data_IF_802518994353
#
_entry.id   IF_802518994353
#
_cell.length_a   1.000
_cell.length_b   1.000
_cell.length_c   1.000
_cell.angle_alpha   90.00
_cell.angle_beta   90.00
_cell.angle_gamma   90.00
#
_symmetry.space_group_name_H-M   'P 1'
#
loop_
_entity.id
_entity.type
_entity.pdbx_description
1 polymer ?
#
# COMPACT_ATOMS: atom_id res chain seq x y z
N UNK A 1 -0.11 -22.81 42.61
CA UNK A 1 -0.10 -23.47 41.71
C UNK A 1 0.98 -22.27 40.22
N UNK A 2 2.24 -22.89 40.78
CA UNK A 2 3.43 -22.27 39.75
C UNK A 2 3.12 -23.05 38.36
N UNK A 3 2.69 -22.28 37.73
CA UNK A 3 2.65 -22.78 36.07
C UNK A 3 3.80 -22.57 35.21
N UNK A 4 3.99 -23.34 34.40
CA UNK A 4 6.08 -22.93 33.84
C UNK A 4 6.10 -22.27 33.03
N UNK A 5 7.35 -21.44 33.20
CA UNK A 5 7.62 -20.24 32.39
C UNK A 5 7.42 -20.28 31.34
N UNK A 6 7.81 -21.65 30.30
CA UNK A 6 7.64 -21.53 29.28
C UNK A 6 6.38 -20.88 28.36
N UNK A 7 5.00 -21.60 29.21
CA UNK A 7 3.75 -20.98 29.19
C UNK A 7 3.30 -19.91 28.99
N UNK A 8 3.71 -19.14 29.96
CA UNK A 8 4.14 -17.66 30.30
C UNK A 8 4.87 -16.56 29.21
N UNK A 9 5.97 -17.30 28.74
CA UNK A 9 7.12 -16.98 27.55
C UNK A 9 6.14 -16.91 26.33
N UNK A 10 5.41 -17.85 26.18
CA UNK A 10 4.57 -17.74 24.98
C UNK A 10 3.94 -16.98 24.63
N UNK A 11 2.76 -16.83 25.64
CA UNK A 11 1.62 -15.82 25.87
C UNK A 11 1.97 -14.12 25.44
N UNK A 12 3.05 -14.36 26.48
CA UNK A 12 3.39 -12.72 26.23
C UNK A 12 4.15 -12.57 25.44
N UNK A 13 4.74 -13.61 24.26
CA UNK A 13 5.27 -13.42 23.09
C UNK A 13 4.35 -13.44 21.94
N UNK A 14 3.30 -14.09 21.83
CA UNK A 14 2.11 -14.12 21.09
C UNK A 14 1.49 -12.57 21.10
N UNK A 15 1.32 -12.19 22.46
CA UNK A 15 0.24 -10.64 22.38
C UNK A 15 1.23 -9.36 21.59
N UNK A 16 2.43 -9.92 21.82
CA UNK A 16 3.72 -8.85 20.98
C UNK A 16 3.26 -8.96 19.50
N UNK A 17 3.40 -10.22 18.90
CA UNK A 17 3.66 -10.60 18.03
C UNK A 17 1.85 -9.78 17.49
N UNK A 18 0.79 -10.30 17.53
CA UNK A 18 -0.75 -9.83 17.56
C UNK A 18 -0.81 -8.49 17.64
N UNK A 19 0.16 -8.09 18.80
CA UNK A 19 -0.22 -6.49 18.78
C UNK A 19 1.00 -5.71 17.61
N UNK A 20 1.78 -6.05 17.13
CA UNK A 20 2.84 -5.60 15.97
C UNK A 20 1.77 -5.77 14.72
N UNK A 21 1.53 -7.11 14.45
CA UNK A 21 0.97 -7.20 13.03
C UNK A 21 -0.63 -6.25 12.81
N UNK A 22 -1.00 -6.00 13.92
CA UNK A 22 -2.40 -5.07 13.96
C UNK A 22 -1.23 -3.48 13.81
N UNK A 23 -0.46 -3.20 13.57
CA UNK A 23 0.13 -2.16 13.78
C UNK A 23 1.01 -1.39 12.50
N UNK A 24 1.33 -2.66 11.76
CA UNK A 24 2.04 -2.96 10.54
C UNK A 24 0.65 -2.47 9.43
N UNK A 25 -0.11 -2.61 9.94
CA UNK A 25 -0.89 -2.20 8.58
C UNK A 25 -1.42 -1.17 8.37
N UNK A 26 -1.75 -0.31 9.60
CA UNK A 26 -1.73 1.22 9.57
C UNK A 26 -0.27 1.91 8.66
N UNK A 27 0.93 1.11 8.87
CA UNK A 27 1.91 1.68 7.90
C UNK A 27 2.06 1.28 6.32
N UNK A 28 1.29 0.13 6.31
CA UNK A 28 1.47 -0.43 4.57
C UNK A 28 0.71 0.31 3.90
N UNK A 29 -0.52 0.89 4.33
CA UNK A 29 -0.99 2.18 3.08
C UNK A 29 -0.84 2.89 2.33
N UNK A 30 0.98 3.05 3.14
CA UNK A 30 1.62 3.83 2.08
C UNK A 30 2.73 3.46 1.09
N UNK A 31 2.76 1.87 1.01
CA UNK A 31 4.03 1.19 0.55
C UNK A 31 2.86 0.78 -1.24
N UNK A 32 3.63 2.05 -2.07
CA UNK A 32 3.44 1.97 -3.62
C UNK A 32 3.91 0.76 -4.37
N UNK A 33 3.98 -0.68 -3.39
CA UNK A 33 5.07 -1.60 -4.37
C UNK A 33 4.33 -2.85 -3.81
N UNK A 34 3.62 -3.37 -2.64
CA UNK A 34 2.98 -4.26 -2.89
C UNK A 34 1.63 -4.77 -3.55
N UNK A 35 1.12 -5.65 -4.46
CA UNK A 35 -0.18 -5.80 -4.91
C UNK A 35 -0.80 -5.95 -3.56
N UNK A 36 -2.53 -5.80 -3.85
CA UNK A 36 -3.30 -6.64 -2.76
C UNK A 36 -3.64 -7.70 -2.34
N UNK A 37 -3.09 -8.70 -3.21
CA UNK A 37 -3.01 -10.10 -3.45
C UNK A 37 -1.65 -10.03 -2.61
N UNK A 38 -0.92 -9.77 -2.55
CA UNK A 38 0.57 -10.01 -1.78
C UNK A 38 0.60 -9.75 -0.43
N UNK A 39 -0.54 -8.87 -0.12
CA UNK A 39 -0.19 -7.81 1.03
C UNK A 39 -1.45 -8.96 1.86
N UNK A 40 -2.84 -9.22 1.10
CA UNK A 40 -2.94 -10.18 1.54
C UNK A 40 -2.82 -11.64 1.87
N UNK A 41 -2.08 -12.05 1.08
CA UNK A 41 -0.99 -13.73 1.89
C UNK A 41 -0.55 -13.22 2.89
N UNK A 42 0.36 -11.90 2.84
CA UNK A 42 1.48 -11.73 3.80
C UNK A 42 0.42 -11.83 5.34
N UNK A 43 -0.53 -11.17 5.16
CA UNK A 43 -1.21 -11.00 6.17
C UNK A 43 -2.16 -12.71 6.89
N UNK A 44 -2.26 -13.15 5.67
CA UNK A 44 -2.67 -14.60 5.94
C UNK A 44 -1.26 -15.63 6.69
N UNK A 45 -0.21 -15.55 6.12
CA UNK A 45 0.71 -16.00 7.06
C UNK A 45 0.89 -15.56 8.26
N UNK A 46 0.68 -14.50 8.59
CA UNK A 46 1.14 -14.07 9.88
C UNK A 46 0.02 -14.10 11.01
N UNK A 47 -1.20 -14.33 10.20
CA UNK A 47 -2.74 -14.96 11.01
C UNK A 47 -2.65 -16.43 11.64
N UNK A 48 -1.73 -17.27 10.64
CA UNK A 48 -1.73 -18.56 10.96
C UNK A 48 -0.59 -19.01 11.75
N UNK A 49 0.63 -18.03 12.10
CA UNK A 49 1.54 -17.99 13.29
C UNK A 49 0.97 -17.29 14.66
N UNK A 50 -0.13 -16.86 13.95
CA UNK A 50 -0.51 -15.81 15.62
C UNK A 50 -1.86 -17.31 15.85
N UNK A 51 -2.33 -17.83 15.07
CA UNK A 51 -3.72 -18.94 15.98
C UNK A 51 -2.77 -20.44 16.40
N UNK A 52 -1.50 -20.32 15.62
CA UNK A 52 -1.04 -21.57 15.78
C UNK A 52 -0.32 -21.63 17.04
N UNK A 53 0.46 -20.19 17.88
CA UNK A 53 0.66 -19.92 19.22
C UNK A 53 -0.30 -19.83 19.42
N UNK A 54 -1.72 -18.97 19.56
CA UNK A 54 -2.91 -18.89 20.58
C UNK A 54 -3.12 -20.83 20.80
N UNK A 55 -3.06 -21.46 19.74
CA UNK A 55 -3.59 -22.75 20.13
C UNK A 55 -2.66 -23.55 20.69
N UNK A 56 -1.42 -22.75 20.91
CA UNK A 56 -0.05 -23.66 21.71
C UNK A 56 -0.34 -23.28 23.15
N UNK A 57 -0.90 -21.99 22.96
CA UNK A 57 -1.50 -21.52 24.80
C UNK A 57 -2.37 -22.20 25.51
N UNK A 58 -3.52 -22.65 24.30
CA UNK A 58 -4.12 -23.06 25.23
C UNK A 58 -4.44 -24.68 25.20
N UNK A 59 -3.33 -25.57 24.35
CA UNK A 59 -3.06 -26.66 24.96
C UNK A 59 -2.15 -27.09 26.22
N UNK A 60 -1.11 -25.66 26.18
CA UNK A 60 -0.62 -25.73 27.28
C UNK A 60 -1.34 -25.38 28.52
N UNK A 61 -2.27 -24.87 28.70
CA UNK A 61 -3.57 -24.54 29.62
C UNK A 61 -3.69 -26.01 29.96
N UNK A 62 -4.43 -26.36 29.20
CA UNK A 62 -5.02 -28.16 28.83
C UNK A 62 -4.19 -28.79 29.64
N UNK A 63 -2.86 -28.90 29.14
CA UNK A 63 -1.78 -29.74 29.73
C UNK A 63 -1.29 -29.84 31.11
N UNK A 64 -1.88 -28.64 31.69
CA UNK A 64 -1.16 -28.08 33.05
C UNK A 64 -2.74 -28.22 34.30
N UNK A 65 -3.82 -29.00 33.66
CA UNK A 65 -5.11 -29.11 34.25
C UNK A 65 -5.67 -28.27 34.40
N UNK A 66 -5.71 -27.03 33.67
CA UNK A 66 -6.02 -25.26 33.74
C UNK A 66 -7.04 -25.60 32.23
N UNK A 67 -8.49 -25.02 32.69
CA UNK A 67 -9.59 -24.71 31.74
C UNK A 67 -9.37 -24.25 31.26
N UNK A 68 -9.38 -23.42 29.76
CA UNK A 68 -9.40 -22.56 28.82
C UNK A 68 -11.09 -21.92 29.29
N UNK A 69 -10.79 -20.03 29.77
CA UNK A 69 -12.00 -19.83 29.81
C UNK A 69 -12.90 -19.58 28.52
N UNK A 70 -14.24 -20.03 28.67
CA UNK A 70 -15.50 -20.02 27.49
C UNK A 70 -15.42 -18.49 26.88
N UNK A 71 -15.33 -17.89 27.21
CA UNK A 71 -15.61 -16.35 26.65
C UNK A 71 -13.94 -16.30 25.89
N UNK A 72 -12.54 -17.21 25.93
CA UNK A 72 -11.26 -16.90 25.33
C UNK A 72 -11.93 -17.60 24.00
N UNK A 73 -12.35 -18.72 24.30
CA UNK A 73 -12.60 -19.66 23.40
C UNK A 73 -13.58 -19.46 22.38
N UNK A 74 -14.56 -18.63 22.83
CA UNK A 74 -15.72 -18.28 21.60
C UNK A 74 -15.12 -16.97 20.76
N UNK A 75 -13.89 -16.48 21.47
CA UNK A 75 -13.31 -15.00 20.77
C UNK A 75 -12.76 -15.96 19.62
N UNK A 76 -11.88 -16.78 20.30
CA UNK A 76 -11.06 -17.74 19.54
C UNK A 76 -11.31 -18.05 18.08
N UNK A 77 -12.75 -18.66 18.49
CA UNK A 77 -13.42 -19.52 17.59
C UNK A 77 -13.72 -18.03 16.24
N UNK A 78 -14.49 -17.33 16.79
CA UNK A 78 -14.68 -15.86 16.34
C UNK A 78 -13.70 -15.46 15.01
N UNK A 79 -12.48 -15.65 15.58
CA UNK A 79 -11.09 -15.16 14.87
C UNK A 79 -11.09 -16.39 13.69
N UNK A 80 -11.43 -17.59 13.58
CA UNK A 80 -11.47 -18.26 12.89
C UNK A 80 -12.35 -18.20 11.33
N UNK A 81 -13.56 -17.90 12.02
CA UNK A 81 -14.39 -17.94 10.94
C UNK A 81 -14.44 -16.81 10.45
N UNK A 82 -13.92 -14.96 10.79
CA UNK A 82 -13.35 -13.95 10.29
C UNK A 82 -12.18 -14.54 9.17
N UNK A 83 -11.07 -15.09 9.78
CA UNK A 83 -10.32 -15.69 8.56
C UNK A 83 -10.90 -16.68 7.41
N UNK A 84 -11.66 -17.19 7.84
CA UNK A 84 -12.14 -18.10 6.19
C UNK A 84 -13.02 -17.41 5.46
N UNK A 85 -13.92 -16.56 6.13
CA UNK A 85 -14.53 -15.35 5.16
C UNK A 85 -13.76 -14.59 4.84
N UNK A 86 -12.80 -14.16 5.34
CA UNK A 86 -11.35 -13.30 3.98
C UNK A 86 -10.78 -14.20 3.29
N UNK A 87 -10.71 -15.68 3.89
CA UNK A 87 -9.95 -16.52 2.80
C UNK A 87 -11.24 -16.68 1.21
N UNK A 88 -11.78 -16.79 1.69
CA UNK A 88 -12.79 -17.20 0.67
C UNK A 88 -13.31 -15.85 -0.40
N UNK A 89 -13.68 -14.13 0.34
CA UNK A 89 -13.07 -12.95 -0.41
C UNK A 89 -12.00 -12.74 -0.95
N UNK A 90 -10.90 -13.64 -0.48
CA UNK A 90 -9.39 -13.26 -1.62
C UNK A 90 -9.37 -14.27 -2.53
N UNK A 91 -10.20 -15.19 -2.47
CA UNK A 91 -10.40 -16.55 -3.55
C UNK A 91 -11.03 -15.53 -4.76
N UNK A 92 -12.19 -15.08 -4.24
CA UNK A 92 -13.24 -13.98 -5.28
C UNK A 92 -12.86 -12.72 -5.78
N UNK A 93 -10.91 -12.61 -5.06
CA UNK A 93 -10.58 -11.42 -5.86
C UNK A 93 -10.39 -9.76 -5.30
N UNK A 94 -11.68 -9.98 -4.29
CA UNK A 94 -11.96 -9.10 -3.09
C UNK A 94 -11.05 -9.04 -1.75
N UNK A 95 -10.12 -8.41 -2.63
CA UNK A 95 -8.73 -8.37 -1.14
C UNK A 95 -8.57 -7.07 -0.07
N UNK A 96 -9.90 -6.05 -0.70
CA UNK A 96 -10.03 -5.18 0.52
C UNK A 96 -10.70 -5.66 1.55
N UNK A 97 -11.97 -6.21 0.94
CA UNK A 97 -12.81 -6.89 2.29
C UNK A 97 -11.74 -7.93 2.79
N UNK A 98 -11.56 -8.67 2.25
CA UNK A 98 -10.38 -9.81 2.78
C UNK A 98 -9.22 -9.33 3.71
N UNK A 99 -8.87 -8.21 3.51
CA UNK A 99 -8.50 -7.25 4.41
C UNK A 99 -8.50 -7.13 5.69
N UNK A 100 -9.64 -6.60 5.58
CA UNK A 100 -10.65 -5.88 6.66
C UNK A 100 -11.03 -7.32 7.98
N UNK A 101 -11.44 -8.41 6.93
CA UNK A 101 -11.85 -9.62 7.86
C UNK A 101 -10.63 -10.09 8.35
N UNK A 102 -9.40 -10.39 7.91
CA UNK A 102 -8.04 -10.76 8.47
C UNK A 102 -7.63 -9.98 9.64
N UNK A 103 -7.45 -8.86 9.52
CA UNK A 103 -7.30 -7.53 10.78
C UNK A 103 -8.39 -7.82 11.83
N UNK A 104 -9.95 -8.41 11.68
CA UNK A 104 -10.55 -8.44 12.74
C UNK A 104 -10.56 -9.59 13.38
N UNK A 105 -10.15 -10.84 12.49
CA UNK A 105 -9.83 -11.89 13.00
C UNK A 105 -8.16 -11.88 14.09
N UNK A 106 -7.23 -11.19 14.09
CA UNK A 106 -5.99 -10.89 14.73
C UNK A 106 -6.65 -9.91 16.08
N UNK A 107 -7.63 -9.35 16.06
CA UNK A 107 -8.28 -8.34 16.44
C UNK A 107 -9.01 -9.86 17.91
N UNK A 108 -9.27 -10.48 17.31
CA UNK A 108 -10.41 -11.82 17.90
C UNK A 108 -9.36 -12.48 18.73
N UNK A 109 -8.34 -12.84 18.21
CA UNK A 109 -7.11 -13.72 18.77
C UNK A 109 -6.45 -12.91 19.67
N UNK A 110 -6.17 -11.20 19.70
CA UNK A 110 -6.06 -10.69 20.71
C UNK A 110 -6.88 -10.65 21.81
N UNK A 111 -7.89 -10.32 21.83
CA UNK A 111 -8.62 -10.42 22.69
C UNK A 111 -9.46 -11.45 23.56
N UNK A 112 -9.14 -13.20 22.88
CA UNK A 112 -9.07 -14.44 23.36
C UNK A 112 -7.90 -14.58 24.47
N UNK A 113 -6.63 -14.02 23.79
CA UNK A 113 -5.45 -14.02 24.77
C UNK A 113 -5.36 -13.13 25.75
N UNK A 114 -6.08 -12.13 25.94
CA UNK A 114 -6.73 -11.10 27.21
C UNK A 114 -7.68 -11.85 27.89
N UNK A 115 -8.46 -12.23 27.05
CA UNK A 115 -9.41 -13.31 28.56
C UNK A 115 -8.19 -14.11 29.77
N UNK A 116 -7.83 -15.01 28.35
CA UNK A 116 -6.62 -15.81 29.24
C UNK A 116 -5.45 -15.22 29.79
N UNK A 117 -5.02 -14.19 29.86
CA UNK A 117 -4.41 -13.00 30.79
C UNK A 117 -4.57 -13.18 31.87
N UNK A 118 -6.07 -12.36 32.06
CA UNK A 118 -7.52 -11.90 33.30
C UNK A 118 -7.50 -13.08 34.24
N UNK A 119 -7.63 -14.06 33.37
CA UNK A 119 -8.10 -15.66 33.61
C UNK A 119 -6.87 -16.03 34.91
N UNK A 120 -5.89 -15.95 34.18
CA UNK A 120 -4.55 -16.43 34.80
C UNK A 120 -3.54 -15.18 35.49
N UNK A 121 -3.44 -14.46 35.86
CA UNK A 121 -2.57 -12.97 35.83
C UNK A 121 -1.42 -13.66 36.43
N UNK A 122 -0.53 -13.90 35.45
CA UNK A 122 0.98 -14.36 35.33
C UNK A 122 1.28 -12.84 35.96
N UNK A 123 2.06 -13.17 37.48
CA UNK A 123 3.14 -12.37 37.73
C UNK A 123 4.63 -12.08 36.61
N UNK A 124 4.49 -11.49 35.76
CA UNK A 124 5.39 -10.65 34.43
C UNK A 124 6.59 -10.78 35.56
N UNK A 125 7.70 -11.43 34.81
CA UNK A 125 9.03 -11.08 35.66
C UNK A 125 9.38 -9.32 34.93
N UNK A 126 10.06 -8.74 35.60
CA UNK A 126 10.86 -7.43 34.90
C UNK A 126 11.75 -7.80 33.82
N UNK A 127 11.80 -9.31 33.67
CA UNK A 127 12.92 -9.47 32.31
C UNK A 127 12.00 -9.48 31.28
N UNK A 128 10.97 -9.83 31.48
CA UNK A 128 9.67 -10.37 30.42
C UNK A 128 9.10 -8.94 29.98
N UNK A 129 8.21 -7.97 30.63
CA UNK A 129 8.41 -6.73 30.82
C UNK A 129 9.38 -5.83 30.14
N UNK A 130 10.47 -6.02 30.53
CA UNK A 130 11.97 -5.27 30.13
C UNK A 130 11.42 -5.74 28.45
N UNK A 131 11.66 -6.81 28.09
CA UNK A 131 11.62 -7.46 26.95
C UNK A 131 10.26 -7.42 25.86
N UNK A 132 9.40 -7.46 26.41
CA UNK A 132 7.79 -6.98 25.78
C UNK A 132 8.42 -5.12 25.22
N UNK A 133 9.06 -4.16 26.35
CA UNK A 133 8.99 -3.14 25.86
C UNK A 133 10.00 -2.73 24.97
N UNK A 134 11.09 -3.59 25.03
CA UNK A 134 12.02 -3.47 23.88
C UNK A 134 11.81 -3.44 22.52
N UNK A 135 10.77 -4.86 22.41
CA UNK A 135 10.44 -5.23 20.87
C UNK A 135 8.96 -4.35 20.35
N UNK A 136 8.52 -3.81 21.56
CA UNK A 136 7.46 -3.07 20.58
C UNK A 136 7.84 -1.52 20.29
N UNK A 137 9.12 -1.10 20.83
CA UNK A 137 9.89 0.32 20.87
C UNK A 137 10.59 0.23 19.53
N UNK A 138 11.32 -1.42 19.45
CA UNK A 138 12.07 -1.64 17.98
C UNK A 138 11.49 -1.21 17.21
N UNK A 139 10.09 -2.04 17.13
CA UNK A 139 9.54 -2.31 16.05
C UNK A 139 8.75 -0.66 15.50
N UNK A 140 8.50 -0.16 17.01
CA UNK A 140 7.27 1.30 16.23
C UNK A 140 8.95 1.90 15.63
N UNK A 141 9.92 2.25 16.51
CA UNK A 141 11.08 2.79 15.73
C UNK A 141 11.69 2.34 13.94
N UNK A 142 11.58 1.41 13.61
CA UNK A 142 11.38 0.54 12.96
C UNK A 142 10.72 0.83 11.68
N UNK A 143 9.22 1.29 12.34
CA UNK A 143 8.38 1.43 10.81
C UNK A 143 8.16 3.07 10.99
N UNK A 144 8.91 4.13 11.39
CA UNK A 144 9.27 5.58 11.75
C UNK A 144 10.61 5.80 10.62
N UNK A 145 11.25 5.09 10.84
CA UNK A 145 12.34 4.41 10.04
C UNK A 145 11.92 5.00 8.34
N UNK A 146 11.33 3.95 8.21
CA UNK A 146 10.53 3.34 6.87
C UNK A 146 9.99 4.82 6.10
N UNK A 147 8.78 5.46 7.45
CA UNK A 147 8.29 6.17 6.69
C UNK A 147 8.66 7.82 6.49
N UNK A 148 10.25 7.38 7.40
CA UNK A 148 10.90 8.95 7.37
C UNK A 148 11.98 8.86 5.79
N UNK A 149 12.04 7.38 5.55
CA UNK A 149 12.84 7.16 4.00
C UNK A 149 11.65 7.49 2.73
N UNK A 150 10.61 7.20 3.15
CA UNK A 150 9.12 7.64 1.76
C UNK A 150 9.52 9.39 2.21
N UNK A 151 9.34 9.57 2.87
CA UNK A 151 9.27 11.40 3.20
C UNK A 151 10.58 11.91 2.07
N UNK A 152 11.93 11.48 2.32
CA UNK A 152 13.16 11.87 2.49
C UNK A 152 12.84 11.54 0.53
N UNK A 153 13.07 10.17 0.22
CA UNK A 153 12.91 10.41 -1.54
C UNK A 153 11.46 11.45 -2.00
N UNK A 154 10.75 11.59 -1.51
CA UNK A 154 9.52 12.77 -2.17
C UNK A 154 10.31 13.98 -1.50
N UNK A 155 10.72 14.70 -0.87
CA UNK A 155 11.73 15.44 -0.70
C UNK A 155 12.83 16.39 -1.79
N UNK A 156 13.74 14.76 -2.05
CA UNK A 156 14.90 14.93 -2.43
C UNK A 156 14.35 15.19 -3.96
N UNK A 157 13.29 14.10 -4.64
CA UNK A 157 12.09 14.82 -5.65
C UNK A 157 11.45 15.88 -6.05
N UNK A 158 10.77 16.04 -5.13
CA UNK A 158 10.89 17.58 -4.86
C UNK A 158 11.58 18.82 -4.81
N UNK A 159 13.09 19.10 -4.58
CA UNK A 159 13.88 19.76 -5.09
C UNK A 159 14.44 19.46 -5.96
N UNK A 160 14.63 18.39 -7.04
CA UNK A 160 14.73 18.19 -7.87
C UNK A 160 13.71 18.79 -9.60
N UNK A 161 13.02 19.30 -8.53
CA UNK A 161 11.55 20.05 -9.39
C UNK A 161 11.62 21.32 -9.13
N UNK A 162 12.66 21.84 -8.15
CA UNK A 162 13.08 23.55 -7.93
C UNK A 162 11.97 23.65 -6.81
N UNK A 163 11.78 22.80 -5.93
CA UNK A 163 11.29 23.48 -4.90
C UNK A 163 12.58 23.81 -3.95
N UNK A 164 12.05 24.67 -2.61
CA UNK A 164 12.79 24.99 -1.99
C UNK A 164 12.40 23.81 -0.52
N UNK A 165 13.41 22.99 -0.28
CA UNK A 165 12.94 21.91 0.48
C UNK A 165 13.91 22.16 1.48
N UNK A 166 14.71 23.19 2.30
CA UNK A 166 15.45 23.09 3.22
C UNK A 166 15.22 23.21 4.45
N UNK A 167 14.04 23.89 4.68
CA UNK A 167 13.04 23.51 6.14
C UNK A 167 12.82 21.90 6.52
N UNK A 168 12.13 21.21 5.60
CA UNK A 168 11.76 20.00 5.41
C UNK A 168 13.27 19.10 5.33
N UNK A 169 14.40 18.91 4.68
CA UNK A 169 15.39 18.53 5.11
C UNK A 169 16.18 18.85 6.57
N UNK A 170 15.92 20.02 7.14
CA UNK A 170 16.78 20.10 8.48
C UNK A 170 15.41 19.38 9.62
N UNK A 171 13.91 19.68 9.14
CA UNK A 171 13.43 18.84 10.15
C UNK A 171 13.43 16.83 10.19
N UNK A 172 13.59 16.71 8.74
CA UNK A 172 13.88 15.26 8.36
C UNK A 172 15.67 14.57 9.29
N UNK A 173 16.11 15.70 9.56
CA UNK A 173 17.53 15.35 10.29
C UNK A 173 16.90 15.26 11.77
N UNK A 174 15.94 16.22 12.28
CA UNK A 174 15.72 16.06 13.00
C UNK A 174 15.22 15.13 13.62
N UNK A 175 14.65 14.47 13.06
CA UNK A 175 13.67 13.23 13.11
C UNK A 175 14.46 11.95 13.06
N UNK A 176 15.76 11.99 12.37
CA UNK A 176 16.81 11.03 12.47
C UNK A 176 16.81 10.76 14.02
N UNK A 177 17.89 12.15 13.94
CA UNK A 177 18.32 11.89 15.18
C UNK A 177 17.62 11.71 16.58
N UNK A 178 16.26 11.59 16.73
CA UNK A 178 15.41 11.97 17.58
C UNK A 178 15.07 10.10 17.56
N UNK A 179 15.21 9.36 16.21
CA UNK A 179 15.11 7.96 16.17
C UNK A 179 16.10 7.33 16.47
N UNK A 180 17.23 7.80 16.64
CA UNK A 180 18.74 7.08 16.85
C UNK A 180 18.47 7.28 18.57
N UNK A 181 18.53 8.14 18.66
CA UNK A 181 18.39 8.32 20.23
C UNK A 181 17.54 7.68 21.02
N UNK A 182 15.90 7.22 20.30
CA UNK A 182 14.70 6.54 20.79
C UNK A 182 15.64 4.61 20.77
N UNK A 183 16.37 4.38 19.69
CA UNK A 183 17.00 3.50 19.23
C UNK A 183 18.02 3.36 20.40
N UNK A 184 18.92 3.98 20.96
CA UNK A 184 20.59 3.90 21.81
C UNK A 184 19.32 3.71 23.67
N UNK A 185 18.46 4.44 23.87
CA UNK A 185 17.54 4.03 25.08
C UNK A 185 16.74 2.83 25.11
N UNK A 186 16.69 2.43 24.05
CA UNK A 186 15.97 1.09 24.37
C UNK A 186 17.16 0.32 24.51
N UNK A 187 18.22 -0.01 23.92
CA UNK A 187 19.65 -0.64 23.97
C UNK A 187 20.44 -0.62 25.54
N UNK A 188 19.56 0.77 26.38
CA UNK A 188 20.54 1.02 27.43
C UNK A 188 19.21 0.94 28.36
N UNK A 189 18.18 0.13 28.05
CA UNK A 189 16.99 -0.06 28.78
C UNK A 189 16.03 1.22 29.64
N UNK A 190 16.55 2.20 28.96
CA UNK A 190 15.97 3.57 29.82
C UNK A 190 14.33 3.85 28.27
N UNK A 191 13.32 2.97 28.77
CA UNK A 191 12.20 2.76 28.11
C UNK A 191 11.14 4.02 27.56
N UNK A 192 11.54 4.82 29.24
CA UNK A 192 10.53 6.24 29.00
C UNK A 192 11.52 7.07 28.28
N UNK A 193 12.33 7.28 28.13
CA UNK A 193 13.34 8.19 27.15
C UNK A 193 13.14 7.54 25.96
N UNK A 194 13.04 6.22 25.75
CA UNK A 194 12.81 5.98 24.53
C UNK A 194 11.52 6.44 23.81
N UNK A 195 10.25 5.93 24.65
CA UNK A 195 9.12 6.20 24.18
C UNK A 195 8.93 8.23 23.93
N UNK A 196 9.89 9.12 24.45
CA UNK A 196 9.50 10.27 24.75
C UNK A 196 10.25 10.83 23.25
N UNK A 197 11.36 10.32 23.07
CA UNK A 197 12.15 10.27 21.80
C UNK A 197 11.49 10.13 20.48
N UNK A 198 10.34 9.07 20.60
CA UNK A 198 9.93 8.67 19.45
C UNK A 198 8.55 9.44 19.48
N UNK A 199 8.12 9.45 20.65
CA UNK A 199 6.76 10.67 20.56
C UNK A 199 7.13 11.46 19.82
N UNK A 200 7.81 12.05 20.06
CA UNK A 200 8.32 13.46 19.36
C UNK A 200 8.26 13.13 17.91
N UNK A 201 9.59 12.57 17.37
CA UNK A 201 9.74 12.11 16.30
C UNK A 201 8.37 11.99 15.55
N UNK A 202 7.59 11.42 16.10
CA UNK A 202 6.09 11.14 15.39
C UNK A 202 5.31 12.21 15.24
N UNK A 203 5.37 13.01 16.06
CA UNK A 203 5.03 14.68 16.20
C UNK A 203 5.26 15.28 14.75
N UNK A 204 6.64 15.54 14.40
CA UNK A 204 7.41 15.95 13.37
C UNK A 204 7.21 15.56 11.90
N UNK A 205 6.92 13.81 12.19
CA UNK A 205 6.83 13.00 10.82
C UNK A 205 5.77 13.45 10.60
N UNK A 206 4.19 13.56 11.19
CA UNK A 206 2.82 13.80 11.16
C UNK A 206 2.67 15.67 10.08
N UNK A 207 3.47 16.17 11.20
CA UNK A 207 3.81 17.64 10.20
C UNK A 207 4.55 17.94 8.92
N UNK A 208 5.39 16.83 8.64
CA UNK A 208 6.27 16.87 7.36
C UNK A 208 5.53 16.27 6.80
N UNK A 209 4.72 15.24 7.06
CA UNK A 209 3.87 14.34 5.94
C UNK A 209 2.99 15.34 5.14
N UNK A 210 2.27 16.19 6.21
CA UNK A 210 1.39 17.00 5.15
C UNK A 210 1.61 17.72 4.38
N UNK A 211 2.81 18.85 4.43
CA UNK A 211 3.69 19.47 3.99
C UNK A 211 3.78 18.94 2.52
N UNK A 212 4.76 17.66 2.45
CA UNK A 212 4.66 16.56 1.63
C UNK A 212 3.94 16.47 0.63
N UNK A 213 2.32 15.79 1.34
CA UNK A 213 1.40 15.91 0.82
C UNK A 213 1.04 16.49 -0.37
N UNK A 214 1.13 18.00 0.04
CA UNK A 214 0.54 19.02 -0.50
C UNK A 214 1.83 19.15 -1.58
N UNK A 215 3.04 19.27 -1.44
CA UNK A 215 4.21 19.04 -2.73
C UNK A 215 3.93 18.22 -3.62
N UNK A 216 3.28 16.89 -3.29
CA UNK A 216 3.53 15.41 -4.10
C UNK A 216 1.47 16.22 -4.81
N UNK A 217 0.80 16.60 -4.29
CA UNK A 217 -0.68 17.14 -5.22
C UNK A 217 0.07 17.64 -6.10
N UNK A 218 0.83 19.30 -5.94
CA UNK A 218 1.52 19.85 -7.03
C UNK A 218 1.91 19.34 -8.19
N UNK A 219 3.57 18.77 -7.66
CA UNK A 219 4.02 17.58 -8.38
C UNK A 219 3.15 16.86 -9.69
N UNK A 220 2.07 16.29 -9.06
CA UNK A 220 1.54 15.59 -9.80
C UNK A 220 0.45 15.83 -10.59
N UNK A 221 0.06 17.63 -10.58
CA UNK A 221 -0.45 18.51 -11.85
C UNK A 221 0.32 19.08 -12.52
N UNK A 222 1.30 19.14 -11.98
CA UNK A 222 3.05 19.71 -13.44
C UNK A 222 3.02 18.56 -13.95
N UNK A 223 3.46 16.84 -13.69
CA UNK A 223 3.34 16.08 -14.37
C UNK A 223 2.03 15.99 -15.53
N UNK A 224 0.77 16.00 -14.97
CA UNK A 224 -0.15 15.78 -15.67
C UNK A 224 -0.02 16.96 -16.99
N UNK A 225 0.17 18.42 -16.16
CA UNK A 225 0.19 19.37 -17.46
C UNK A 225 1.37 19.19 -18.69
N UNK A 226 2.46 18.72 -17.97
CA UNK A 226 3.79 18.60 -19.44
C UNK A 226 3.32 17.11 -20.35
N UNK A 227 2.73 16.39 -19.12
CA UNK A 227 1.99 14.61 -20.42
C UNK A 227 0.88 15.66 -21.65
N UNK A 228 -0.22 16.50 -20.73
CA UNK A 228 -0.88 17.22 -21.90
C UNK A 228 -0.54 17.92 -23.17
N UNK A 229 0.80 18.79 -22.79
CA UNK A 229 1.64 19.89 -23.79
C UNK A 229 2.02 18.89 -24.88
N UNK A 230 2.67 17.71 -24.21
CA UNK A 230 3.14 17.07 -25.20
C UNK A 230 2.70 15.85 -26.26
N UNK A 231 1.11 15.12 -25.67
CA UNK A 231 0.22 14.48 -26.00
C UNK A 231 -0.40 15.92 -26.92
N UNK A 232 -0.95 17.12 -26.96
CA UNK A 232 -1.11 18.20 -27.92
C UNK A 232 -0.10 18.63 -29.18
N UNK A 233 1.58 18.45 -29.16
CA UNK A 233 2.00 18.54 -29.82
C UNK A 233 1.98 16.90 -30.98
N UNK A 234 1.80 15.88 -30.43
CA UNK A 234 1.60 14.68 -30.78
C UNK A 234 0.46 14.91 -31.83
N UNK A 235 -0.61 15.44 -31.39
CA UNK A 235 -2.22 15.47 -32.33
C UNK A 235 -1.44 16.43 -33.42
N UNK A 236 -1.47 17.42 -33.03
CA UNK A 236 -0.97 18.73 -33.75
C UNK A 236 0.20 18.15 -35.22
N UNK A 237 1.20 17.25 -35.06
CA UNK A 237 1.94 16.73 -35.77
C UNK A 237 0.75 15.30 -36.92
N UNK A 238 -0.08 14.48 -36.08
CA UNK A 238 -0.99 13.37 -36.63
C UNK A 238 -2.07 14.63 -37.59
N UNK A 239 -2.57 15.27 -37.47
CA UNK A 239 -3.42 16.19 -37.91
C UNK A 239 -2.79 16.82 -38.92
N UNK A 240 -1.55 17.16 -39.10
CA UNK A 240 -1.14 18.09 -40.32
C UNK A 240 -0.67 16.72 -41.44
N UNK A 241 -0.05 15.17 -40.75
CA UNK A 241 -0.23 14.28 -41.71
C UNK A 241 -1.42 13.59 -42.34
N UNK A 242 -2.13 13.84 -41.26
CA UNK A 242 -3.97 13.29 -42.16
C UNK A 242 -4.48 14.63 -42.94
N UNK A 243 -4.25 15.95 -42.76
CA UNK A 243 -4.69 16.42 -43.54
C UNK A 243 -3.49 16.73 -44.77
N UNK A 244 -2.61 16.04 -45.26
CA UNK A 244 -1.73 15.89 -46.09
C UNK A 244 -2.46 14.61 -46.75
N UNK A 245 -2.62 13.99 -46.13
CA UNK A 245 -3.49 12.14 -46.91
C UNK A 245 -4.91 12.48 -47.10
N UNK A 246 -6.05 13.92 -46.91
CA UNK A 246 -7.36 13.61 -47.17
C UNK A 246 -7.62 12.67 -46.16
N UNK A 247 -7.21 12.38 -45.19
CA UNK A 247 -7.78 10.84 -44.43
C UNK A 247 -8.87 11.35 -43.51
N UNK A 248 -10.05 11.30 -44.05
CA UNK A 248 -11.22 11.73 -43.37
C UNK A 248 -11.40 10.85 -41.88
N UNK A 249 -10.98 9.67 -41.65
CA UNK A 249 -11.01 9.06 -40.74
C UNK A 249 -10.02 9.31 -39.19
N UNK A 250 -8.68 9.73 -39.73
CA UNK A 250 -7.87 9.84 -38.88
C UNK A 250 -7.87 11.84 -38.24
N UNK A 251 -8.63 12.21 -39.26
CA UNK A 251 -8.87 13.99 -38.74
C UNK A 251 -10.31 13.71 -38.09
N UNK A 252 -11.32 12.74 -38.16
CA UNK A 252 -12.23 12.70 -37.19
C UNK A 252 -11.85 12.02 -35.53
N UNK A 253 -10.76 10.75 -35.90
CA UNK A 253 -10.25 10.53 -34.28
C UNK A 253 -8.85 11.69 -33.79
N UNK A 254 -8.63 12.48 -34.34
CA UNK A 254 -7.85 13.94 -33.83
C UNK A 254 -8.94 14.46 -33.29
N UNK A 255 -10.31 14.71 -33.54
CA UNK A 255 -10.92 15.53 -33.27
C UNK A 255 -11.55 15.41 -32.18
N UNK A 256 -11.79 13.91 -31.95
CA UNK A 256 -12.11 13.26 -30.05
C UNK A 256 -11.05 13.32 -29.63
N UNK A 257 -9.87 13.26 -30.07
CA UNK A 257 -8.98 12.99 -29.18
C UNK A 257 -8.48 14.42 -28.61
N UNK A 258 -8.82 15.95 -29.43
CA UNK A 258 -8.30 16.84 -29.07
C UNK A 258 -9.77 17.90 -28.18
N UNK A 259 -10.64 17.14 -28.30
CA UNK A 259 -11.82 17.30 -27.24
C UNK A 259 -11.77 16.98 -26.09
N UNK A 260 -11.19 15.16 -26.17
CA UNK A 260 -11.02 14.88 -24.39
C UNK A 260 -9.91 15.89 -23.71
N UNK A 261 -8.75 16.10 -24.78
CA UNK A 261 -7.38 16.30 -24.24
C UNK A 261 -8.00 18.18 -23.46
N UNK A 262 -8.77 18.75 -24.14
CA UNK A 262 -9.58 19.93 -23.69
C UNK A 262 -9.96 19.71 -22.37
N UNK A 263 -11.17 18.97 -22.27
CA UNK A 263 -11.49 18.85 -21.07
C UNK A 263 -10.90 18.46 -20.28
N UNK A 264 -9.80 17.41 -20.43
CA UNK A 264 -8.48 17.09 -18.92
C UNK A 264 -8.11 18.50 -18.55
N UNK A 265 -7.51 19.77 -19.89
CA UNK A 265 -6.86 21.05 -18.82
C UNK A 265 -7.99 21.32 -18.32
N UNK A 266 -9.50 21.62 -19.05
CA UNK A 266 -10.23 22.31 -17.81
C UNK A 266 -10.34 21.31 -16.48
N UNK A 267 -10.53 20.43 -16.51
CA UNK A 267 -10.81 19.27 -15.02
C UNK A 267 -9.16 19.24 -14.47
N UNK A 268 -8.50 20.01 -14.84
CA UNK A 268 -6.83 20.09 -14.35
C UNK A 268 -6.65 21.53 -13.78
N UNK A 269 -7.42 22.47 -14.21
CA UNK A 269 -7.40 23.93 -13.79
C UNK A 269 -8.25 23.82 -12.48
N UNK A 270 -9.18 22.98 -12.65
CA UNK A 270 -10.12 22.68 -11.24
C UNK A 270 -9.39 21.64 -10.24
N UNK A 271 -8.56 21.32 -10.44
CA UNK A 271 -8.11 20.00 -9.62
C UNK A 271 -8.30 18.92 -9.64
N UNK A 272 -9.30 18.43 -10.61
CA UNK A 272 -10.09 17.39 -10.61
C UNK A 272 -9.33 15.91 -11.30
N UNK A 273 -8.33 15.98 -10.72
CA UNK A 273 -7.02 14.30 -11.16
C UNK A 273 -7.77 13.14 -11.38
N UNK A 274 -8.63 12.53 -10.73
CA UNK A 274 -9.57 11.47 -11.57
C UNK A 274 -10.10 12.09 -12.47
N UNK A 275 -10.90 12.98 -12.85
CA UNK A 275 -11.64 13.32 -13.74
C UNK A 275 -10.66 13.67 -15.54
N UNK A 276 -9.67 14.36 -14.89
CA UNK A 276 -8.59 14.64 -15.48
C UNK A 276 -7.54 13.25 -16.44
N UNK A 277 -7.54 12.07 -15.55
CA UNK A 277 -6.87 10.83 -15.73
C UNK A 277 -7.81 10.33 -16.67
N UNK A 278 -9.16 10.04 -16.69
CA UNK A 278 -10.02 9.47 -17.30
C UNK A 278 -10.01 10.51 -18.91
N UNK A 279 -9.91 11.39 -18.98
CA UNK A 279 -9.67 11.93 -20.09
C UNK A 279 -8.43 11.98 -20.85
N UNK A 280 -7.67 11.78 -20.40
CA UNK A 280 -6.36 11.65 -20.82
C UNK A 280 -6.38 10.08 -21.24
N UNK A 281 -6.90 9.52 -20.68
CA UNK A 281 -7.34 7.94 -21.65
C UNK A 281 -8.03 8.12 -22.41
N UNK A 282 -8.94 8.96 -22.23
CA UNK A 282 -9.77 8.88 -23.80
C UNK A 282 -9.43 9.61 -24.64
N UNK A 283 -8.70 10.48 -24.70
CA UNK A 283 -7.88 11.39 -25.10
C UNK A 283 -6.95 10.25 -26.49
N UNK A 284 -6.09 9.48 -25.46
CA UNK A 284 -5.13 8.39 -25.64
C UNK A 284 -5.63 7.09 -26.85
N UNK A 285 -6.78 7.05 -26.13
CA UNK A 285 -7.33 6.03 -27.46
C UNK A 285 -7.74 6.40 -28.79
N UNK A 286 -8.17 8.01 -28.69
CA UNK A 286 -8.56 8.42 -30.17
C UNK A 286 -7.15 8.83 -30.71
N UNK A 287 -6.06 9.01 -30.07
CA UNK A 287 -5.02 9.37 -30.28
C UNK A 287 -4.56 7.87 -31.04
N UNK A 288 -4.32 6.94 -30.39
CA UNK A 288 -3.93 6.07 -30.67
C UNK A 288 -5.04 5.05 -32.38
N UNK A 289 -6.35 5.42 -32.50
CA UNK A 289 -7.19 4.89 -33.52
C UNK A 289 -7.11 6.35 -34.66
N UNK A 290 -6.31 7.37 -34.58
CA UNK A 290 -6.24 8.05 -35.41
C UNK A 290 -4.48 7.89 -36.03
N UNK A 291 -3.75 7.57 -35.38
CA UNK A 291 -2.64 6.76 -35.98
C UNK A 291 -2.82 5.56 -36.71
N UNK A 292 -3.53 4.74 -36.16
CA UNK A 292 -4.08 3.50 -36.81
C UNK A 292 -4.37 3.54 -38.20
N UNK A 293 -5.66 4.51 -38.30
CA UNK A 293 -6.02 5.19 -39.40
C UNK A 293 -5.09 5.87 -40.81
N UNK A 294 -3.76 6.19 -40.54
CA UNK A 294 -2.57 6.62 -41.16
C UNK A 294 -1.76 5.51 -41.33
N UNK A 295 -2.12 4.28 -40.75
CA UNK A 295 -1.42 3.07 -41.37
C UNK A 295 -1.29 2.47 -42.29
N UNK A 296 -1.03 2.36 -43.74
CA UNK A 296 -1.29 2.19 -44.84
C UNK A 296 -2.14 0.53 -45.08
N UNK A 297 -3.12 0.34 -45.34
CA UNK A 297 -3.89 -0.96 -45.56
C UNK A 297 -2.81 -1.24 -46.52
N UNK A 298 -2.34 -2.83 -46.07
CA UNK A 298 -1.39 -3.55 -47.61
C UNK A 298 -2.62 -3.77 -47.92
N UNK A 299 -2.27 -3.35 -49.06
CA UNK A 299 -3.28 -3.47 -50.25
C UNK A 299 -3.69 -5.25 -50.36
N UNK A 300 -4.69 -5.52 -49.68
CA UNK A 300 -4.92 -7.13 -50.57
C UNK A 300 -4.96 -7.33 -51.52
N UNK A 301 -3.81 -8.13 -52.18
CA UNK A 301 -2.88 -8.50 -53.38
C UNK A 301 -4.43 -9.52 -54.29
N UNK A 302 -5.39 -9.31 -55.00
CA UNK A 302 -6.22 -9.24 -55.86
C UNK A 302 -5.38 -10.21 -56.32
N UNK A 303 -5.74 -11.64 -56.00
CA UNK A 303 -5.14 -12.78 -56.76
C UNK A 303 -6.34 -13.15 -57.61
N UNK A 304 -6.72 -12.35 -58.39
CA UNK A 304 -8.26 -12.77 -59.37
C UNK A 304 -7.95 -12.38 -60.67
N UNK A 305 -6.97 -13.06 -60.97
CA UNK A 305 -6.99 -13.53 -62.85
C UNK A 305 -5.41 -14.53 -63.26
N UNK A 306 -6.41 -15.86 -63.47
CA UNK A 306 -6.24 -16.52 -64.73
C UNK A 306 -6.85 -17.46 -65.13
N UNK A 307 -8.58 -17.06 -65.06
CA UNK A 307 -9.11 -18.45 -66.01
C UNK A 307 -9.70 -17.79 -67.22
N UNK A 308 -9.37 -18.32 -68.45
CA UNK A 308 -10.14 -18.51 -69.60
C UNK A 308 -8.71 -18.06 -70.61
N UNK A 309 -8.63 -18.27 -71.73
CA UNK A 309 -9.30 -19.49 -72.80
C UNK A 309 -8.66 -19.34 -74.20
N UNK A 310 -8.59 -20.32 -75.15
CA UNK A 310 -8.63 -20.05 -76.76
C UNK A 310 -7.48 -19.94 -77.18
N UNK A 311 -6.88 -20.37 -78.52
CA UNK A 311 -7.50 -21.65 -79.47
C UNK A 311 -6.25 -22.32 -80.19
N UNK A 312 -6.56 -23.64 -81.17
CA UNK A 312 -5.82 -24.09 -81.98
C UNK A 312 -5.33 -23.31 -82.86
N UNK A 313 -4.91 -24.21 -83.83
CA UNK A 313 -5.24 -25.39 -84.86
C UNK A 313 -4.11 -26.45 -84.67
#
# INVERSE_FOLDING_TARGET
MHLKPALKWLVTLTLIVVTLSAFVLASTQASLQQTPSEKTHDLFSLFQNANDTVSSVFRQLEANGETVPQASLDKYNQALVLAEESESLSQEGNYSEANEKIISAFQKLKEALTIVDAAFPWQQTETEISLERTVQLRSAISRYCEQLERIENITCFAASAGYNTTLLEDRIQTIKNLLEKATNNVEQKRFEAAAENLAEAKTLSVRILNIVNDIAVDLKIQRIAAYINKTQERLDTIKETAEALSNEASLAAVNNAETSLEKAKEYLEDQLINETLTELANSKVSEDEAVEYLTPIASSVDTSSNKASVASP
#
